data_IF_536459491846
#
_entry.id   IF_536459491846
#
_cell.length_a   1.000
_cell.length_b   1.000
_cell.length_c   1.000
_cell.angle_alpha   90.00
_cell.angle_beta   90.00
_cell.angle_gamma   90.00
#
_symmetry.space_group_name_H-M   'P 1'
#
loop_
_entity.id
_entity.type
_entity.pdbx_description
1 polymer ?
#
# COMPACT_ATOMS: atom_id res chain seq x y z
N UNK A 1 13.53 -13.65 -7.34
CA UNK A 1 14.11 -13.12 -6.61
C UNK A 1 15.37 -13.59 -5.92
N UNK A 2 14.81 -15.14 -5.67
CA UNK A 2 15.84 -15.96 -4.51
C UNK A 2 17.20 -16.55 -5.74
N UNK A 3 16.81 -16.53 -6.93
CA UNK A 3 18.11 -16.67 -8.06
C UNK A 3 18.90 -15.39 -7.90
N UNK A 4 18.42 -14.28 -7.47
CA UNK A 4 19.66 -12.82 -7.69
C UNK A 4 20.19 -12.81 -6.80
N UNK A 5 19.71 -13.29 -5.17
CA UNK A 5 20.22 -12.33 -4.05
C UNK A 5 19.89 -11.22 -3.48
N UNK A 6 18.76 -10.85 -4.29
CA UNK A 6 17.79 -9.26 -3.48
C UNK A 6 17.09 -9.73 -2.86
N UNK A 7 17.03 -8.77 -1.53
CA UNK A 7 15.52 -9.12 -1.20
C UNK A 7 14.61 -8.96 -1.94
N UNK A 8 13.17 -10.14 -1.50
CA UNK A 8 12.22 -10.23 -2.37
C UNK A 8 10.97 -9.21 -2.97
N UNK A 9 11.18 -7.98 -2.21
CA UNK A 9 10.90 -6.73 -2.57
C UNK A 9 11.41 -5.90 -3.56
N UNK A 10 12.38 -6.07 -3.73
CA UNK A 10 13.44 -5.18 -4.57
C UNK A 10 13.19 -5.23 -5.60
N UNK A 11 13.18 -6.37 -6.45
CA UNK A 11 12.30 -6.19 -8.26
C UNK A 11 11.45 -5.53 -7.88
N UNK A 12 10.08 -6.49 -7.46
CA UNK A 12 9.12 -5.85 -7.77
C UNK A 12 8.83 -4.09 -7.23
N UNK A 13 9.77 -3.32 -6.32
CA UNK A 13 10.14 -2.25 -6.33
C UNK A 13 10.72 -1.15 -7.20
N UNK A 14 11.43 -2.13 -8.25
CA UNK A 14 11.85 -1.37 -9.10
C UNK A 14 11.24 -1.23 -10.89
N UNK A 15 9.98 -2.15 -10.62
CA UNK A 15 8.72 -2.69 -11.55
C UNK A 15 7.46 -1.39 -11.07
N UNK A 16 7.52 -1.22 -9.84
CA UNK A 16 6.24 -0.28 -9.43
C UNK A 16 6.81 1.08 -9.56
N UNK A 17 8.07 1.67 -9.22
CA UNK A 17 8.70 2.83 -9.29
C UNK A 17 8.40 3.04 -10.61
N UNK A 18 9.20 2.08 -11.73
CA UNK A 18 8.62 2.47 -13.03
C UNK A 18 7.52 2.71 -13.89
N UNK A 19 6.79 1.96 -13.38
CA UNK A 19 5.40 1.53 -13.29
C UNK A 19 4.76 3.38 -13.56
N UNK A 20 4.86 4.20 -12.12
CA UNK A 20 4.49 5.07 -11.94
C UNK A 20 4.70 6.27 -12.80
N UNK A 21 6.25 6.43 -13.12
CA UNK A 21 6.66 7.32 -13.92
C UNK A 21 6.18 7.10 -15.31
N UNK A 22 6.35 5.76 -15.93
CA UNK A 22 5.61 5.47 -17.21
C UNK A 22 4.25 6.28 -17.26
N UNK A 23 2.95 5.97 -16.31
CA UNK A 23 1.86 6.54 -15.86
C UNK A 23 2.02 7.87 -16.03
N UNK A 24 2.90 8.34 -15.75
CA UNK A 24 2.89 10.12 -15.48
C UNK A 24 3.57 10.37 -17.00
N UNK A 25 4.37 10.22 -17.34
CA UNK A 25 4.90 10.22 -18.83
C UNK A 25 4.18 10.41 -20.17
N UNK A 26 2.77 9.59 -19.79
CA UNK A 26 1.92 9.10 -20.64
C UNK A 26 0.14 10.24 -20.02
N UNK A 27 0.60 10.88 -18.76
CA UNK A 27 -0.86 11.02 -18.38
C UNK A 27 -1.23 12.14 -19.05
N UNK A 28 -0.48 13.36 -19.99
CA UNK A 28 -1.48 14.42 -20.74
C UNK A 28 -1.86 13.35 -22.06
N UNK A 29 -0.81 12.72 -22.65
CA UNK A 29 -1.71 12.13 -24.07
C UNK A 29 -2.78 11.62 -23.63
N UNK A 30 -2.75 10.90 -22.39
CA UNK A 30 -4.02 9.80 -22.01
C UNK A 30 -5.42 11.22 -21.43
N UNK A 31 -5.27 12.22 -21.38
CA UNK A 31 -6.16 12.82 -20.18
C UNK A 31 -6.22 12.73 -19.35
N UNK A 32 -5.10 12.51 -18.48
CA UNK A 32 -4.98 12.15 -17.18
C UNK A 32 -4.26 13.18 -16.44
N UNK A 33 -4.63 13.77 -14.88
CA UNK A 33 -3.66 14.59 -14.35
C UNK A 33 -2.45 13.88 -13.72
N UNK A 34 -1.18 14.22 -14.22
CA UNK A 34 -0.51 13.40 -13.42
C UNK A 34 -0.02 13.99 -12.28
N UNK A 35 -0.92 14.72 -11.41
CA UNK A 35 -0.32 15.19 -10.15
C UNK A 35 -1.43 14.40 -9.51
N UNK A 36 -2.33 13.68 -10.28
CA UNK A 36 -3.86 12.90 -9.42
C UNK A 36 -3.08 11.15 -9.83
N UNK A 37 -1.86 10.74 -9.42
CA UNK A 37 -1.86 9.32 -9.26
C UNK A 37 -2.02 8.85 -8.06
N UNK A 38 -2.34 7.72 -7.94
CA UNK A 38 -2.66 7.45 -6.92
C UNK A 38 -1.98 5.24 -7.21
N UNK A 39 -1.96 4.79 -6.09
CA UNK A 39 -1.60 3.11 -5.91
C UNK A 39 -2.31 2.55 -5.13
N UNK A 40 -2.70 1.22 -5.73
CA UNK A 40 -3.45 0.47 -4.79
C UNK A 40 -3.47 -0.82 -5.17
N UNK A 41 -3.11 -1.43 -3.53
CA UNK A 41 -3.03 -3.46 -3.93
C UNK A 41 -3.29 -4.38 -2.58
N UNK A 42 -3.71 -5.47 -2.91
CA UNK A 42 -4.09 -6.79 -2.01
C UNK A 42 -2.78 -7.03 -1.66
N UNK A 43 -2.72 -7.74 -0.43
CA UNK A 43 -1.77 -8.57 0.17
C UNK A 43 -0.29 -7.94 -0.13
N UNK A 44 0.48 -8.89 -0.39
CA UNK A 44 1.86 -8.17 -0.94
C UNK A 44 1.84 -7.22 -2.11
N UNK A 45 0.91 -6.81 -3.18
CA UNK A 45 0.85 -5.53 -3.26
C UNK A 45 -0.01 -4.67 -2.60
N UNK A 46 -0.24 -4.57 -1.31
CA UNK A 46 -0.59 -4.33 -0.33
C UNK A 46 0.87 -3.39 0.81
N UNK A 47 1.58 -3.78 0.49
CA UNK A 47 3.26 -3.85 0.82
C UNK A 47 3.85 -3.03 -0.29
N UNK A 48 3.92 -3.12 -1.72
CA UNK A 48 4.38 -2.19 -2.64
C UNK A 48 3.47 -1.09 -2.74
N UNK A 49 2.72 -1.22 -2.18
CA UNK A 49 1.67 0.61 -2.52
C UNK A 49 2.17 1.18 -1.22
N UNK A 50 2.62 0.33 0.44
CA UNK A 50 3.19 1.15 1.07
C UNK A 50 4.37 0.99 0.77
N UNK A 51 5.39 1.33 -0.17
CA UNK A 51 6.63 1.38 -0.45
C UNK A 51 6.47 2.31 -1.00
N UNK A 52 5.72 2.51 -2.33
CA UNK A 52 5.39 3.49 -3.25
C UNK A 52 4.57 5.21 -2.33
N UNK A 53 4.15 4.45 -1.12
CA UNK A 53 3.82 5.72 -0.60
C UNK A 53 4.96 6.21 0.08
N UNK A 54 5.39 5.65 0.92
CA UNK A 54 6.51 5.68 1.81
C UNK A 54 7.99 6.28 1.43
N UNK A 55 8.31 5.83 0.13
CA UNK A 55 9.74 5.63 -0.24
C UNK A 55 10.12 6.01 -1.79
N UNK A 56 9.28 7.60 -1.68
CA UNK A 56 9.32 7.77 -3.43
C UNK A 56 10.52 8.49 -3.81
N UNK A 57 11.16 9.11 -2.56
CA UNK A 57 12.84 9.03 -2.82
C UNK A 57 13.69 8.91 -2.85
N UNK A 58 13.34 7.44 -2.44
CA UNK A 58 14.69 6.60 -2.42
C UNK A 58 14.35 6.11 -4.16
N UNK A 59 15.66 5.66 -4.70
CA UNK A 59 16.18 5.57 -6.20
C UNK A 59 16.07 3.51 -5.67
N UNK A 60 15.12 3.23 -6.93
CA UNK A 60 15.23 1.77 -6.24
C UNK A 60 16.62 0.97 -7.84
N UNK A 61 16.18 2.21 -8.79
CA UNK A 61 17.54 1.39 -10.06
C UNK A 61 17.77 2.32 -10.64
N UNK A 62 19.04 2.32 -11.33
CA UNK A 62 19.56 3.59 -12.45
C UNK A 62 18.29 4.21 -13.38
N UNK A 63 18.78 5.55 -13.46
CA UNK A 63 18.01 5.18 -15.26
C UNK A 63 18.56 5.28 -16.23
N UNK A 64 17.43 4.94 -17.18
CA UNK A 64 17.77 4.08 -18.13
C UNK A 64 17.62 4.77 -19.49
N UNK A 65 16.34 5.65 -19.39
CA UNK A 65 15.80 6.62 -20.64
C UNK A 65 14.82 7.51 -20.06
N UNK A 66 14.39 8.25 -21.13
CA UNK A 66 13.76 9.42 -20.24
C UNK A 66 12.40 9.70 -19.62
N UNK A 67 12.23 8.38 -19.58
CA UNK A 67 10.56 7.86 -18.43
C UNK A 67 11.28 8.58 -16.86
N UNK A 68 12.45 7.70 -16.76
CA UNK A 68 12.68 7.83 -15.07
C UNK A 68 13.29 9.13 -14.51
N UNK A 69 13.10 10.22 -15.61
CA UNK A 69 13.17 11.26 -15.02
C UNK A 69 11.91 11.80 -14.25
N UNK A 70 10.92 11.13 -14.63
CA UNK A 70 9.54 12.02 -14.23
C UNK A 70 9.86 11.24 -12.64
N UNK A 71 9.12 11.99 -12.21
CA UNK A 71 9.18 11.76 -10.46
C UNK A 71 8.09 10.43 -10.23
N UNK A 72 8.67 9.96 -9.00
CA UNK A 72 7.55 8.29 -8.92
C UNK A 72 6.81 8.32 -7.61
N UNK A 73 6.65 9.44 -7.09
CA UNK A 73 5.80 9.98 -6.02
C UNK A 73 4.31 9.57 -6.11
N UNK A 74 3.04 9.12 -5.60
CA UNK A 74 2.08 8.90 -5.09
C UNK A 74 1.18 10.01 -4.78
N UNK A 75 0.09 10.42 -5.35
CA UNK A 75 -0.89 11.27 -4.07
C UNK A 75 -1.96 10.41 -3.30
N UNK A 76 -1.99 9.52 -3.37
CA UNK A 76 -2.97 8.81 -2.85
C UNK A 76 -2.34 7.15 -2.39
N UNK A 77 -2.48 6.35 -1.42
CA UNK A 77 -2.24 4.85 -1.49
C UNK A 77 -3.23 3.90 -0.56
N UNK A 78 -4.10 2.71 -1.37
CA UNK A 78 -5.00 2.06 -0.59
C UNK A 78 -4.34 0.49 -0.40
N UNK A 79 -4.02 0.41 0.87
CA UNK A 79 -3.54 -0.80 1.36
C UNK A 79 -5.22 -2.07 1.53
N UNK A 80 -5.09 -2.96 1.04
CA UNK A 80 -5.97 -4.34 1.21
C UNK A 80 -5.43 -5.18 1.62
N UNK A 81 -5.49 -5.45 2.81
CA UNK A 81 -4.71 -6.12 3.96
C UNK A 81 -3.41 -6.60 3.59
N UNK A 82 -2.86 -5.26 3.40
CA UNK A 82 -1.44 -4.96 3.14
C UNK A 82 -0.38 -6.53 4.20
N UNK A 83 0.46 -6.99 3.63
CA UNK A 83 1.02 -8.24 4.04
C UNK A 83 2.42 -7.86 4.21
N UNK A 84 3.55 -8.81 4.84
CA UNK A 84 5.04 -8.53 5.26
C UNK A 84 5.34 -6.91 5.89
N UNK A 85 4.71 -6.58 6.48
CA UNK A 85 5.15 -4.63 7.13
C UNK A 85 5.30 -5.08 8.29
N UNK A 86 5.53 -6.14 9.10
CA UNK A 86 6.10 -6.78 10.01
C UNK A 86 7.25 -7.79 10.25
N UNK A 87 8.45 -6.83 11.41
CA UNK A 87 9.47 -7.37 11.29
C UNK A 87 9.74 -8.80 11.86
N UNK A 88 8.94 -8.89 12.95
CA UNK A 88 8.99 -10.40 13.55
C UNK A 88 8.72 -11.76 13.20
N UNK A 89 8.12 -11.72 12.04
CA UNK A 89 7.47 -12.96 11.21
C UNK A 89 6.17 -13.22 11.56
N UNK A 90 5.36 -12.11 12.66
CA UNK A 90 3.65 -12.02 12.77
C UNK A 90 2.69 -12.13 11.61
N UNK A 91 3.28 -11.37 10.47
CA UNK A 91 2.52 -11.32 9.48
C UNK A 91 2.84 -12.99 8.72
N UNK A 92 3.63 -13.76 9.11
CA UNK A 92 3.34 -15.58 8.41
C UNK A 92 1.82 -15.50 8.79
N UNK A 93 1.66 -16.09 7.62
CA UNK A 93 0.55 -16.45 7.20
C UNK A 93 -0.07 -18.28 8.84
N UNK A 94 0.69 -18.49 9.37
CA UNK A 94 0.47 -19.45 10.41
C UNK A 94 1.21 -18.69 12.12
N UNK A 95 1.14 -17.17 12.21
CA UNK A 95 2.32 -17.06 13.26
C UNK A 95 1.37 -17.30 13.81
N UNK A 96 2.12 -18.71 14.39
CA UNK A 96 1.99 -19.47 15.91
C UNK A 96 2.74 -18.82 16.97
N UNK A 97 3.46 -17.67 16.93
CA UNK A 97 4.54 -17.46 17.54
C UNK A 97 4.81 -16.10 17.45
N UNK A 98 4.78 -15.05 16.82
CA UNK A 98 4.75 -13.50 16.91
C UNK A 98 3.41 -13.19 17.77
N UNK A 99 4.27 -12.20 18.85
CA UNK A 99 3.10 -11.30 19.07
C UNK A 99 2.94 -9.93 17.94
N UNK A 100 2.16 -9.88 17.11
CA UNK A 100 1.79 -8.60 16.19
C UNK A 100 2.07 -7.20 17.18
N UNK A 101 1.45 -7.26 18.62
CA UNK A 101 0.83 -6.12 19.34
C UNK A 101 2.61 -5.60 19.11
N UNK A 102 3.45 -6.49 19.63
CA UNK A 102 4.97 -6.16 20.08
C UNK A 102 5.99 -5.44 18.42
N UNK A 103 5.81 -6.31 17.27
CA UNK A 103 5.94 -6.09 16.05
C UNK A 103 6.66 -4.37 15.91
N UNK A 104 7.24 -4.60 14.87
CA UNK A 104 8.10 -3.41 14.19
C UNK A 104 7.74 -3.47 13.22
N UNK A 105 7.42 -2.19 12.45
CA UNK A 105 7.83 -1.89 11.06
C UNK A 105 8.92 -2.66 10.19
N UNK A 106 8.92 -3.02 9.01
CA UNK A 106 9.77 -3.21 8.55
C UNK A 106 10.78 -2.29 8.21
N UNK A 107 12.09 -2.12 7.81
CA UNK A 107 12.78 -0.95 7.29
C UNK A 107 12.52 -0.13 6.34
N UNK A 108 12.12 -1.14 5.28
CA UNK A 108 12.43 -0.57 3.95
C UNK A 108 11.22 0.57 3.53
N UNK A 109 10.51 0.85 4.73
CA UNK A 109 9.66 1.95 4.71
C UNK A 109 10.07 3.31 5.17
N UNK A 110 9.94 4.28 4.37
CA UNK A 110 11.06 5.41 4.69
C UNK A 110 9.63 6.77 4.91
N UNK A 111 9.23 6.59 5.78
CA UNK A 111 8.44 7.67 6.11
C UNK A 111 9.24 9.06 6.03
N UNK A 112 8.46 10.07 5.37
CA UNK A 112 8.73 10.95 5.47
C UNK A 112 7.81 12.22 4.81
N UNK A 113 7.59 13.32 4.73
CA UNK A 113 6.96 14.71 4.51
C UNK A 113 6.76 14.11 3.63
N UNK A 114 6.99 13.67 2.37
CA UNK A 114 6.45 13.36 1.33
C UNK A 114 5.19 12.26 1.10
N UNK A 115 5.69 11.37 2.00
CA UNK A 115 4.50 9.89 2.43
C UNK A 115 3.02 10.73 2.24
N UNK A 116 2.28 10.16 1.25
CA UNK A 116 1.01 10.59 0.92
C UNK A 116 0.11 9.57 1.79
N UNK A 117 -1.16 9.97 1.96
CA UNK A 117 -2.29 9.65 2.55
C UNK A 117 -2.67 8.49 2.05
N UNK A 118 -3.35 7.30 3.24
CA UNK A 118 -3.23 5.80 2.78
C UNK A 118 -5.25 5.83 3.41
N UNK A 119 -5.89 4.67 2.54
CA UNK A 119 -6.44 4.15 3.66
C UNK A 119 -6.23 2.60 3.47
N UNK A 120 -6.14 2.27 4.51
CA UNK A 120 -6.40 0.64 4.65
C UNK A 120 -7.48 -0.11 5.32
N UNK A 121 -7.99 -1.26 4.48
CA UNK A 121 -9.10 -2.00 5.14
C UNK A 121 -8.22 -3.39 5.18
N UNK A 122 -9.05 -3.99 6.05
CA UNK A 122 -8.26 -5.18 6.92
C UNK A 122 -9.42 -6.34 7.34
N UNK A 123 -9.41 -7.49 7.18
CA UNK A 123 -10.25 -8.63 8.02
C UNK A 123 -9.98 -8.80 9.37
N UNK A 124 -10.16 -9.00 10.34
CA UNK A 124 -9.93 -9.14 11.60
C UNK A 124 -9.14 -10.68 12.03
N UNK A 125 -9.94 -11.92 10.85
CA UNK A 125 -9.54 -13.06 11.07
C UNK A 125 -8.98 -12.89 9.83
N UNK A 126 -8.05 -12.26 9.22
CA UNK A 126 -6.90 -12.48 8.69
C UNK A 126 -5.50 -12.94 9.17
N UNK A 127 -5.38 -14.53 8.13
CA UNK A 127 -3.76 -15.28 8.68
C UNK A 127 -3.22 -14.65 8.63
N UNK A 128 -2.99 -13.53 7.63
CA UNK A 128 -1.77 -12.16 7.42
C UNK A 128 -2.54 -11.22 8.44
N UNK A 129 -1.97 -10.92 9.77
CA UNK A 129 -2.50 -9.97 10.80
C UNK A 129 -2.65 -8.81 10.94
N UNK A 130 -3.50 -8.46 10.75
CA UNK A 130 -4.66 -6.99 10.74
C UNK A 130 -3.77 -6.09 11.25
N UNK A 131 -2.40 -6.30 12.46
CA UNK A 131 -1.76 -5.37 12.98
C UNK A 131 -0.67 -4.83 11.90
N UNK A 132 -0.72 -5.97 10.58
CA UNK A 132 -0.01 -5.14 9.45
C UNK A 132 -0.37 -3.67 8.62
N UNK A 133 -1.70 -3.28 8.89
CA UNK A 133 -2.26 -2.02 8.46
C UNK A 133 -2.37 -1.57 10.03
N UNK A 134 -2.73 -1.79 11.20
CA UNK A 134 -2.79 -0.93 12.61
C UNK A 134 -0.78 -0.02 12.46
N UNK A 135 -0.23 -1.31 12.57
CA UNK A 135 0.91 -0.17 13.06
C UNK A 135 1.58 0.82 11.77
N UNK A 136 1.46 0.43 10.49
CA UNK A 136 1.37 1.53 9.63
C UNK A 136 0.73 2.53 9.93
N UNK A 137 -0.66 2.48 10.46
CA UNK A 137 -2.09 3.33 10.59
C UNK A 137 -1.34 4.48 11.34
N UNK A 138 -0.94 3.70 12.65
CA UNK A 138 -0.52 3.93 13.97
C UNK A 138 0.92 5.04 13.96
N UNK A 139 1.90 4.39 12.74
CA UNK A 139 2.94 5.42 12.29
C UNK A 139 2.54 6.63 11.73
N UNK A 140 1.88 6.34 10.63
CA UNK A 140 1.43 7.54 9.73
C UNK A 140 0.71 8.67 10.29
N UNK A 141 -0.33 8.44 11.76
CA UNK A 141 -0.51 9.29 12.50
C UNK A 141 0.15 10.02 13.43
N UNK A 142 0.98 8.88 14.19
CA UNK A 142 2.11 9.77 14.53
C UNK A 142 2.61 10.96 13.88
N UNK A 143 3.14 10.89 12.94
CA UNK A 143 3.34 12.05 11.98
C UNK A 143 2.63 12.76 11.50
N UNK A 144 1.52 13.20 11.65
CA UNK A 144 0.57 14.30 11.11
C UNK A 144 0.35 13.09 9.81
N UNK A 145 0.08 12.20 9.38
CA UNK A 145 -0.18 12.17 7.59
C UNK A 145 -1.27 11.26 8.04
N UNK A 146 -2.31 12.08 6.86
CA UNK A 146 -3.56 11.70 6.89
C UNK A 146 -3.90 10.33 6.60
N UNK A 147 -4.77 9.69 7.14
CA UNK A 147 -4.89 8.06 7.13
C UNK A 147 -6.03 7.70 7.39
N UNK A 148 -6.99 7.20 6.52
CA UNK A 148 -7.90 6.19 7.56
C UNK A 148 -7.80 4.28 7.43
N UNK A 149 -8.31 3.84 8.84
CA UNK A 149 -8.23 2.26 8.83
C UNK A 149 -9.89 1.82 9.07
N UNK A 150 -9.91 0.53 8.29
CA UNK A 150 -11.11 0.11 8.92
C UNK A 150 -10.83 -1.80 8.59
N UNK A 151 -11.25 -1.73 9.92
CA UNK A 151 -11.35 -3.55 10.49
C UNK A 151 -12.41 -4.18 9.72
N UNK A 152 -12.17 -5.21 9.47
CA UNK A 152 -13.73 -5.88 8.78
C UNK A 152 -13.80 -7.23 10.00
N UNK A 153 -14.93 -7.42 10.34
CA UNK A 153 -15.19 -8.39 11.50
C UNK A 153 -15.41 -9.63 10.37
N UNK A 154 -14.60 -10.87 11.05
CA UNK A 154 -14.39 -12.29 10.64
C UNK A 154 -14.43 -12.34 9.16
N UNK A 155 -13.25 -11.63 8.79
CA UNK A 155 -12.99 -11.48 7.61
C UNK A 155 -11.43 -11.94 7.37
N UNK A 156 -11.57 -13.15 6.46
CA UNK A 156 -10.41 -13.56 6.10
C UNK A 156 -9.32 -13.24 5.31
N UNK A 157 -8.21 -13.87 4.97
CA UNK A 157 -7.11 -13.28 3.52
C UNK A 157 -8.48 -13.53 2.38
N UNK A 158 -7.77 -12.46 1.36
CA UNK A 158 -8.76 -12.35 0.00
C UNK A 158 -10.34 -12.14 -0.06
N UNK A 159 -10.51 -12.05 1.78
CA UNK A 159 -11.96 -11.66 1.51
C UNK A 159 -12.88 -10.76 0.23
N UNK A 160 -11.99 -9.82 -0.73
CA UNK A 160 -12.42 -9.54 -1.36
C UNK A 160 -12.99 -10.28 -2.98
N UNK A 161 -12.43 -11.25 -2.83
CA UNK A 161 -12.88 -12.48 -4.34
C UNK A 161 -13.75 -12.62 -3.82
N UNK A 162 -14.41 -13.30 -2.62
CA UNK A 162 -15.83 -13.57 -2.02
C UNK A 162 -16.36 -12.60 -2.34
N UNK A 163 -16.50 -10.93 -2.21
CA UNK A 163 -17.12 -10.25 -1.88
C UNK A 163 -18.15 -10.39 -3.34
N UNK A 164 -19.45 -10.20 -2.86
CA UNK A 164 -20.71 -10.14 -4.10
C UNK A 164 -21.39 -8.78 -3.55
N UNK A 165 -22.38 -8.17 -4.29
CA UNK A 165 -23.28 -7.24 -4.18
C UNK A 165 -23.99 -7.39 -3.04
N UNK A 166 -24.11 -6.75 -2.18
CA UNK A 166 -25.16 -6.53 -1.10
C UNK A 166 -24.22 -7.51 0.43
N UNK A 167 -23.53 -8.39 0.26
CA UNK A 167 -22.28 -8.56 1.03
C UNK A 167 -21.64 -7.57 2.24
N UNK A 168 -21.78 -7.70 3.51
CA UNK A 168 -20.62 -7.03 4.11
C UNK A 168 -19.17 -6.65 3.52
N UNK A 169 -18.36 -7.77 2.45
CA UNK A 169 -17.00 -7.79 1.90
C UNK A 169 -17.36 -7.17 0.31
N UNK A 170 -18.92 -6.64 0.33
CA UNK A 170 -18.75 -5.85 -0.75
C UNK A 170 -18.86 -4.27 -0.61
N UNK A 171 -18.75 -3.99 0.55
CA UNK A 171 -18.46 -2.84 1.11
C UNK A 171 -17.45 -2.04 0.82
N UNK A 172 -16.08 -2.79 1.13
CA UNK A 172 -15.07 -2.21 0.63
C UNK A 172 -14.98 -1.28 -0.68
N UNK A 173 -15.34 -1.60 -1.09
CA UNK A 173 -15.70 -0.93 -2.67
C UNK A 173 -15.97 0.82 -2.23
N UNK A 174 -17.43 0.82 -1.56
CA UNK A 174 -17.80 1.99 -1.30
C UNK A 174 -16.86 2.85 -0.24
N UNK A 175 -15.90 2.21 0.90
CA UNK A 175 -15.23 2.78 1.41
C UNK A 175 -14.02 3.33 0.62
N UNK A 176 -13.80 2.72 -0.45
CA UNK A 176 -12.62 3.13 -1.47
C UNK A 176 -13.57 4.53 -2.05
N UNK A 177 -14.14 4.32 -2.69
CA UNK A 177 -15.27 5.71 -3.78
C UNK A 177 -15.28 7.10 -2.41
N UNK A 178 -15.96 6.58 -1.04
CA UNK A 178 -15.50 7.65 -0.36
C UNK A 178 -14.40 8.02 -0.49
N UNK A 179 -13.54 7.66 0.22
CA UNK A 179 -12.17 8.16 0.86
C UNK A 179 -11.43 9.15 -0.10
N UNK A 180 -11.57 8.28 -1.55
CA UNK A 180 -11.15 8.78 -2.77
C UNK A 180 -12.29 10.67 -3.11
N UNK A 181 -13.43 10.55 -2.59
CA UNK A 181 -14.30 11.46 -2.88
C UNK A 181 -13.69 13.15 -2.01
N UNK A 182 -13.50 12.04 -0.61
CA UNK A 182 -13.12 13.46 0.38
C UNK A 182 -11.96 13.73 -0.07
N UNK A 183 -11.12 13.34 -0.49
CA UNK A 183 -9.45 13.41 -0.63
C UNK A 183 -9.38 14.39 -2.18
N UNK A 184 -10.47 14.26 -2.90
CA UNK A 184 -10.46 15.41 -4.25
C UNK A 184 -11.26 16.26 -3.72
N UNK A 185 -12.24 16.24 -3.20
CA UNK A 185 -13.31 17.03 -2.65
C UNK A 185 -14.16 17.15 -3.59
N UNK A 186 -14.30 15.69 -4.14
CA UNK A 186 -15.37 15.42 -5.26
C UNK A 186 -16.55 15.11 -3.88
N UNK A 187 -18.06 16.09 -4.39
CA UNK A 187 -19.43 15.80 -3.89
C UNK A 187 -19.86 14.95 -3.87
#
# INVERSE_FOLDING_TARGET
>A
AAESGLAKHTTAWQDLQRAIRWVRSKATERGLDPNKIGIMGPSAGGHLTLMGVTSSRQRAYLHTDAIDYQPCNVQWGIGIYPAYALTDGSDAHNSTGGNADSAVLVPEFNFDLDTAPMLFIHGDADGWAAMNSVKTWEKMRAMGIQSELHTLALRDHCYQRKAAPGTGSYNFIYRIGDYLKKLHGIK
#
